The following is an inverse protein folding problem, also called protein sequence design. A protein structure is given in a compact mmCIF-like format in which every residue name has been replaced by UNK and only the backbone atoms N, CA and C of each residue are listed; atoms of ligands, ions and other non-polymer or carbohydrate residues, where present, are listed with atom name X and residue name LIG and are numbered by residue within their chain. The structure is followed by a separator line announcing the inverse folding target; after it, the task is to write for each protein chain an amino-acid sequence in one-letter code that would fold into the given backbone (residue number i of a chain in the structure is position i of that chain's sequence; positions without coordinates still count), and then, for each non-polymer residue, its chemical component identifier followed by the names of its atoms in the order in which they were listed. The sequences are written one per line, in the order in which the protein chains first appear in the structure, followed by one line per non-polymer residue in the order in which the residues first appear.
data_IF_201093096546
#
_entry.id   IF_201093096546
#
_cell.length_a   1.000
_cell.length_b   1.000
_cell.length_c   1.000
_cell.angle_alpha   90.00
_cell.angle_beta   90.00
_cell.angle_gamma   90.00
#
_symmetry.space_group_name_H-M   'P 1'
#
loop_
_entity.id
_entity.type
_entity.pdbx_description
1 polymer ?
#
# COMPACT_ATOMS: atom_id res chain seq x y z
N UNK A 1 28.37 -2.92 5.66
CA UNK A 1 27.48 -1.98 6.18
C UNK A 1 27.22 -0.90 4.95
N UNK A 2 25.66 -1.83 4.50
CA UNK A 2 25.12 -1.05 3.11
C UNK A 2 24.28 -0.39 3.62
N UNK A 3 24.91 1.09 3.79
CA UNK A 3 23.81 2.27 3.71
C UNK A 3 22.50 2.13 2.92
N UNK A 4 21.73 1.85 2.99
CA UNK A 4 20.27 2.20 2.46
C UNK A 4 20.45 3.59 1.84
N UNK A 5 20.20 3.80 0.74
CA UNK A 5 19.93 5.36 0.68
C UNK A 5 19.40 6.25 0.61
N UNK A 6 19.39 7.51 1.09
CA UNK A 6 18.54 8.12 1.76
C UNK A 6 17.49 8.56 0.93
N UNK A 7 15.62 8.25 0.78
CA UNK A 7 14.86 8.46 0.09
C UNK A 7 14.83 9.69 -0.67
N UNK A 8 16.18 10.18 -0.46
CA UNK A 8 15.68 11.15 -1.39
C UNK A 8 16.46 11.46 -2.94
N UNK A 9 16.89 10.11 -3.02
CA UNK A 9 18.08 9.68 -3.58
C UNK A 9 17.97 9.21 -4.83
N UNK A 10 16.40 8.47 -5.03
CA UNK A 10 15.91 8.11 -6.06
C UNK A 10 15.39 9.15 -7.22
N UNK A 11 16.00 9.49 -8.12
CA UNK A 11 15.47 10.41 -8.98
C UNK A 11 13.80 10.01 -9.92
N UNK A 12 12.77 9.91 -9.04
CA UNK A 12 11.69 9.84 -9.41
C UNK A 12 11.90 11.44 -9.36
N UNK A 13 11.37 12.60 -10.31
CA UNK A 13 11.36 13.62 -10.35
C UNK A 13 9.97 13.52 -10.08
N UNK A 14 9.33 13.90 -8.75
CA UNK A 14 7.68 14.04 -8.82
C UNK A 14 8.07 16.22 -8.62
N UNK A 15 7.13 15.99 -9.50
CA UNK A 15 7.65 17.90 -9.23
C UNK A 15 7.51 19.01 -7.77
N UNK A 16 8.79 19.68 -8.16
CA UNK A 16 9.36 20.06 -7.03
C UNK A 16 8.00 21.21 -6.50
N UNK A 17 7.77 21.43 -5.47
CA UNK A 17 6.99 22.06 -4.47
C UNK A 17 5.36 21.63 -4.76
N UNK A 18 4.96 21.34 -3.33
CA UNK A 18 3.47 20.82 -2.70
C UNK A 18 2.80 22.35 -2.73
N UNK A 19 2.13 23.02 -3.97
CA UNK A 19 1.51 24.09 -3.78
C UNK A 19 -0.09 23.77 -4.09
N UNK A 20 -0.82 24.22 -3.64
CA UNK A 20 -2.05 23.40 -3.41
C UNK A 20 -3.27 23.08 -4.52
N UNK A 21 -2.17 23.43 -5.63
CA UNK A 21 -2.64 23.15 -7.29
C UNK A 21 -2.04 21.35 -7.57
N UNK A 22 -1.41 20.31 -6.51
CA UNK A 22 -1.38 18.99 -6.81
C UNK A 22 -1.72 18.34 -6.18
N UNK A 23 -2.40 18.83 -4.81
CA UNK A 23 -3.58 17.78 -4.53
C UNK A 23 -5.25 18.29 -4.89
N UNK A 24 -5.62 19.05 -5.45
CA UNK A 24 -6.43 18.98 -6.35
C UNK A 24 -6.39 18.19 -8.12
N UNK A 25 -4.61 18.43 -8.43
CA UNK A 25 -4.52 17.64 -9.15
C UNK A 25 -4.55 15.80 -9.39
N UNK A 26 -4.35 15.38 -8.31
CA UNK A 26 -4.17 13.93 -7.81
C UNK A 26 -5.77 13.72 -7.83
N UNK A 27 -6.63 14.74 -6.82
CA UNK A 27 -7.96 14.70 -6.95
C UNK A 27 -8.48 14.60 -7.96
N UNK A 28 -8.13 15.29 -9.02
CA UNK A 28 -8.74 14.99 -10.52
C UNK A 28 -8.52 14.11 -11.28
N UNK A 29 -7.36 13.49 -10.75
CA UNK A 29 -6.89 12.53 -11.97
C UNK A 29 -7.62 11.10 -10.83
N UNK A 30 -7.36 11.05 -9.73
CA UNK A 30 -8.34 10.20 -9.15
C UNK A 30 -10.12 10.11 -9.52
N UNK A 31 -10.27 11.44 -9.62
CA UNK A 31 -11.65 11.34 -9.92
C UNK A 31 -11.88 11.26 -11.98
N UNK A 32 -10.75 11.27 -12.62
CA UNK A 32 -10.98 10.65 -13.62
C UNK A 32 -10.38 9.55 -14.33
N UNK A 33 -9.54 8.58 -12.95
CA UNK A 33 -9.00 7.40 -13.07
C UNK A 33 -10.67 6.81 -12.64
N UNK A 34 -11.55 7.21 -11.42
CA UNK A 34 -13.00 6.71 -11.54
C UNK A 34 -13.79 6.76 -12.47
N UNK A 35 -13.54 7.66 -13.34
CA UNK A 35 -14.67 8.37 -14.16
C UNK A 35 -14.23 7.54 -15.35
N UNK A 36 -12.94 7.32 -15.91
CA UNK A 36 -12.31 6.30 -16.94
C UNK A 36 -12.46 4.51 -16.15
N UNK A 37 -12.70 4.72 -14.80
CA UNK A 37 -13.16 3.23 -14.78
C UNK A 37 -15.16 2.70 -14.47
N UNK A 38 -15.45 4.16 -14.97
CA UNK A 38 -16.49 3.93 -14.47
C UNK A 38 -17.88 4.29 -16.29
N UNK A 39 -16.91 5.09 -17.07
CA UNK A 39 -17.45 4.72 -18.46
C UNK A 39 -18.58 5.41 -18.60
N UNK A 40 -18.19 6.81 -18.54
CA UNK A 40 -19.15 7.66 -18.68
C UNK A 40 -20.90 7.10 -19.12
N UNK A 41 -21.17 6.37 -18.37
CA UNK A 41 -22.88 6.26 -18.48
C UNK A 41 -23.24 6.31 -17.03
N UNK A 42 -24.08 7.84 -16.99
CA UNK A 42 -24.87 8.00 -15.94
C UNK A 42 -25.85 6.53 -15.27
N UNK A 43 -25.56 6.91 -14.46
CA UNK A 43 -26.90 5.78 -13.23
C UNK A 43 -26.45 3.90 -13.38
N UNK A 44 -25.60 3.83 -12.18
CA UNK A 44 -25.99 2.58 -11.74
C UNK A 44 -25.51 2.67 -9.87
N UNK A 45 -26.59 2.47 -9.24
CA UNK A 45 -26.35 2.14 -7.45
C UNK A 45 -26.32 0.77 -7.53
N UNK A 46 -25.02 0.01 -6.88
CA UNK A 46 -25.24 -0.82 -6.48
C UNK A 46 -23.20 -1.24 -5.49
N UNK A 47 -22.57 -0.30 -4.58
CA UNK A 47 -21.70 -0.91 -4.27
C UNK A 47 -21.61 -2.52 -3.69
N UNK A 48 -21.29 -3.56 -4.56
CA UNK A 48 -21.15 -5.07 -4.10
C UNK A 48 -20.34 -4.56 -3.46
N UNK A 49 -20.63 -5.72 -2.07
CA UNK A 49 -19.69 -5.17 -0.59
C UNK A 49 -18.50 -6.69 -1.32
N UNK A 50 -17.84 -6.35 -1.50
CA UNK A 50 -16.41 -7.18 -1.93
C UNK A 50 -15.95 -7.66 -0.79
N UNK A 51 -15.90 -9.17 -0.52
CA UNK A 51 -14.96 -9.38 0.99
C UNK A 51 -14.30 -8.33 1.85
N UNK A 52 -14.45 -8.16 2.74
CA UNK A 52 -13.66 -8.01 4.20
C UNK A 52 -12.74 -8.62 4.12
N UNK A 53 -12.84 -9.75 4.04
CA UNK A 53 -11.69 -10.64 4.96
C UNK A 53 -10.74 -11.05 3.52
N UNK A 54 -9.72 -10.67 4.11
CA UNK A 54 -8.20 -10.94 2.99
C UNK A 54 -7.79 -12.12 3.18
N UNK A 55 -7.06 -12.51 2.30
CA UNK A 55 -6.66 -13.81 1.65
C UNK A 55 -5.63 -14.53 2.78
N UNK A 56 -5.67 -15.58 2.79
CA UNK A 56 -4.82 -16.12 3.61
C UNK A 56 -3.63 -16.61 2.92
N UNK A 57 -2.13 -17.08 3.96
CA UNK A 57 -1.08 -17.05 3.14
C UNK A 57 -0.78 -17.71 2.10
N UNK A 58 -1.74 -19.27 2.45
CA UNK A 58 -1.73 -20.43 1.28
C UNK A 58 -2.45 -20.19 0.05
N UNK A 59 -3.50 -19.64 0.33
CA UNK A 59 -4.37 -18.86 -1.33
C UNK A 59 -3.71 -18.11 -1.93
N UNK A 60 -2.42 -17.25 -1.12
CA UNK A 60 -1.75 -16.09 -1.70
C UNK A 60 -0.85 -17.32 -2.76
N UNK A 61 -0.47 -18.49 -2.07
CA UNK A 61 0.31 -19.10 -2.75
C UNK A 61 -0.16 -20.28 -3.96
N UNK A 62 -0.85 -20.40 -3.79
CA UNK A 62 -1.96 -21.08 -4.83
C UNK A 62 -1.89 -19.93 -6.23
N UNK A 63 -2.43 -18.63 -5.94
CA UNK A 63 -2.33 -17.54 -6.78
C UNK A 63 -1.39 -17.34 -7.37
N UNK A 64 0.41 -17.41 -6.87
CA UNK A 64 1.85 -17.21 -6.74
C UNK A 64 1.97 -17.99 -8.05
N UNK A 65 1.55 -19.52 -8.30
CA UNK A 65 1.97 -20.58 -9.67
C UNK A 65 0.81 -20.34 -10.57
N UNK A 66 -0.24 -19.43 -10.41
CA UNK A 66 -1.26 -19.05 -11.65
C UNK A 66 -0.72 -17.78 -11.71
N UNK A 67 -0.27 -16.46 -11.32
CA UNK A 67 0.53 -15.37 -11.53
C UNK A 67 1.95 -15.17 -12.36
N UNK A 68 2.56 -16.25 -11.74
CA UNK A 68 3.64 -17.08 -12.86
C UNK A 68 3.37 -17.32 -14.08
N UNK A 69 1.69 -17.90 -14.29
CA UNK A 69 1.74 -18.23 -15.60
C UNK A 69 1.09 -16.86 -16.42
N UNK A 70 0.26 -16.08 -15.68
CA UNK A 70 -0.16 -14.96 -16.31
C UNK A 70 0.40 -14.26 -16.67
N UNK A 71 1.69 -13.95 -15.43
CA UNK A 71 2.61 -12.95 -16.16
C UNK A 71 3.44 -12.78 -17.29
N UNK A 72 3.82 -14.39 -17.75
CA UNK A 72 3.90 -14.32 -18.92
C UNK A 72 2.94 -13.57 -20.36
N UNK A 73 1.66 -13.81 -19.83
CA UNK A 73 0.23 -13.70 -20.69
C UNK A 73 0.32 -12.04 -20.58
N UNK A 74 0.75 -11.37 -19.21
CA UNK A 74 1.01 -9.94 -19.55
C UNK A 74 1.78 -9.38 -19.28
N UNK A 75 2.93 -9.79 -20.64
CA UNK A 75 4.04 -9.77 -20.77
C UNK A 75 3.66 -9.22 -22.12
N UNK A 76 2.75 -10.83 -22.41
CA UNK A 76 2.31 -10.40 -24.49
C UNK A 76 1.21 -9.01 -24.24
N UNK A 77 0.55 -8.77 -23.23
CA UNK A 77 -0.46 -8.05 -23.13
C UNK A 77 0.36 -6.13 -22.89
N UNK A 78 2.00 -6.73 -22.39
CA UNK A 78 2.47 -5.39 -22.61
C UNK A 78 2.95 -5.05 -24.34
N UNK A 79 2.57 -6.08 -24.96
CA UNK A 79 2.76 -5.65 -26.05
C UNK A 79 1.41 -6.06 -26.88
N UNK A 80 0.26 -5.03 -26.33
CA UNK A 80 -1.06 -5.05 -26.80
C UNK A 80 -0.42 -4.52 -28.31
N UNK A 81 -0.26 -5.18 -29.25
CA UNK A 81 0.36 -5.02 -30.58
C UNK A 81 -1.06 -4.29 -31.65
N UNK A 82 -1.20 -3.02 -32.53
CA UNK A 82 -1.61 -2.14 -33.57
C UNK A 82 -2.65 -4.24 -33.89
N UNK A 83 -2.14 -5.06 -34.62
CA UNK A 83 -2.58 -6.06 -35.29
C UNK A 83 -3.86 -6.68 -33.66
N UNK A 84 -3.51 -6.46 -32.82
CA UNK A 84 -4.57 -7.48 -31.69
C UNK A 84 -5.55 -6.38 -31.19
N UNK A 85 -5.47 -5.26 -31.75
CA UNK A 85 -6.57 -4.05 -31.77
C UNK A 85 -7.59 -4.15 -33.64
N UNK A 86 -6.51 -4.76 -34.34
CA UNK A 86 -6.74 -4.83 -35.20
C UNK A 86 -8.74 -5.05 -36.27
N UNK A 87 -8.91 -6.03 -35.61
CA UNK A 87 -10.18 -5.99 -34.93
C UNK A 87 -11.35 -5.78 -35.07
N UNK A 88 -11.01 -4.34 -34.07
CA UNK A 88 -11.61 -3.65 -32.90
C UNK A 88 -11.95 -2.01 -33.42
N UNK A 89 -13.43 -1.76 -33.79
CA UNK A 89 -13.13 -0.57 -34.65
C UNK A 89 -12.54 0.28 -34.30
N UNK A 90 -11.90 1.74 -34.95
CA UNK A 90 -11.16 2.90 -34.02
C UNK A 90 -12.27 3.61 -32.91
N UNK A 91 -13.15 3.68 -33.19
CA UNK A 91 -14.49 4.68 -32.07
C UNK A 91 -14.50 3.45 -30.95
N UNK A 92 -14.03 2.35 -30.93
CA UNK A 92 -14.47 1.35 -29.78
C UNK A 92 -13.58 1.94 -28.37
N UNK A 93 -14.64 2.56 -27.47
CA UNK A 93 -14.23 2.81 -25.95
C UNK A 93 -13.16 1.61 -25.19
N UNK A 94 -13.40 -0.05 -26.10
CA UNK A 94 -12.06 -0.43 -25.26
C UNK A 94 -10.85 -0.19 -25.64
N UNK A 95 -10.30 0.33 -27.24
CA UNK A 95 -9.62 0.38 -27.82
C UNK A 95 -9.03 1.35 -27.26
N UNK A 96 -9.64 2.41 -26.95
CA UNK A 96 -9.25 3.65 -26.51
C UNK A 96 -8.22 3.53 -24.69
N UNK A 97 -9.28 2.80 -24.04
CA UNK A 97 -8.60 2.33 -22.53
C UNK A 97 -7.52 1.60 -23.00
N UNK A 98 -7.42 0.48 -23.56
CA UNK A 98 -6.09 -0.14 -24.19
C UNK A 98 -4.65 0.44 -24.26
N UNK A 99 -5.33 1.71 -25.11
CA UNK A 99 -4.00 2.51 -25.39
C UNK A 99 -3.60 3.42 -24.34
N UNK A 100 -4.76 4.16 -24.06
CA UNK A 100 -4.52 4.58 -22.61
C UNK A 100 -3.53 3.92 -21.65
N UNK A 101 -3.67 2.85 -21.00
CA UNK A 101 -3.30 2.19 -19.79
C UNK A 101 -1.77 1.66 -20.63
N UNK A 102 -1.83 1.63 -21.45
CA UNK A 102 -0.47 1.31 -22.52
C UNK A 102 0.32 2.27 -22.44
N UNK A 103 0.23 3.28 -22.14
CA UNK A 103 1.37 4.68 -21.99
C UNK A 103 2.01 4.31 -20.55
N UNK A 104 0.94 3.82 -19.86
CA UNK A 104 1.95 3.95 -18.31
C UNK A 104 3.35 2.76 -18.01
N UNK A 105 4.39 3.58 -17.74
CA UNK A 105 5.14 2.35 -17.74
C UNK A 105 4.82 1.00 -16.37
N UNK A 106 5.76 0.37 -16.91
CA UNK A 106 5.47 -0.97 -15.85
C UNK A 106 6.36 -0.61 -14.51
N UNK A 107 5.95 -1.07 -13.50
CA UNK A 107 6.89 -1.24 -11.95
C UNK A 107 7.76 -2.16 -12.21
N UNK A 108 9.16 -1.87 -11.73
CA UNK A 108 9.62 -2.91 -10.69
C UNK A 108 9.70 -3.17 -9.21
N UNK A 109 10.00 -4.11 -9.05
CA UNK A 109 9.73 -4.61 -7.75
C UNK A 109 9.86 -3.51 -6.12
N UNK A 110 11.33 -2.48 -6.10
CA UNK A 110 12.02 -1.67 -5.70
C UNK A 110 10.63 -0.02 -5.99
N UNK A 111 10.58 -0.17 -6.89
CA UNK A 111 9.23 0.87 -7.02
C UNK A 111 7.99 0.69 -6.49
N UNK A 112 7.51 -0.64 -6.43
CA UNK A 112 6.35 -1.38 -6.04
C UNK A 112 6.23 -1.24 -4.37
N UNK A 113 7.29 -1.52 -3.90
CA UNK A 113 8.12 -1.24 -2.70
C UNK A 113 7.90 0.17 -1.90
N UNK A 114 8.18 1.23 -2.80
CA UNK A 114 8.94 2.74 -2.16
C UNK A 114 6.96 2.85 -2.32
N UNK A 115 6.67 2.82 -3.62
CA UNK A 115 5.02 3.22 -3.56
C UNK A 115 4.00 2.84 -2.18
N UNK A 116 4.14 1.54 -1.67
CA UNK A 116 3.23 0.82 -0.89
C UNK A 116 3.65 1.51 0.52
N UNK A 117 5.26 1.64 0.77
CA UNK A 117 5.80 2.53 1.66
C UNK A 117 5.23 3.97 1.84
N UNK A 118 5.45 4.69 1.06
CA UNK A 118 4.51 5.92 0.76
C UNK A 118 3.03 5.85 1.07
N UNK A 119 2.30 4.86 0.53
CA UNK A 119 0.67 4.54 1.19
C UNK A 119 0.82 4.48 2.17
N UNK A 120 1.08 3.57 2.86
CA UNK A 120 1.30 2.97 4.49
C UNK A 120 1.25 4.30 5.32
N UNK A 121 2.64 5.19 5.08
CA UNK A 121 2.73 6.27 5.80
C UNK A 121 1.74 7.98 5.66
N UNK A 122 1.35 7.67 4.38
CA UNK A 122 0.06 8.43 4.29
C UNK A 122 -1.15 8.23 4.89
N UNK A 123 -1.29 7.06 4.98
CA UNK A 123 -2.68 6.32 5.30
C UNK A 123 -2.95 6.39 6.70
N UNK A 124 -1.39 5.81 7.19
CA UNK A 124 -1.13 6.10 8.63
C UNK A 124 -1.46 7.54 9.52
N UNK A 125 -0.79 8.56 8.96
CA UNK A 125 -0.87 9.79 9.01
C UNK A 125 -2.10 10.16 8.98
N UNK A 126 -3.33 10.10 7.97
CA UNK A 126 -4.13 10.51 8.34
C UNK A 126 -5.12 9.91 9.34
N UNK A 127 -5.18 8.48 9.46
CA UNK A 127 -5.70 8.05 10.48
C UNK A 127 -5.19 8.78 11.75
N UNK A 128 -4.19 8.69 11.93
CA UNK A 128 -3.99 9.16 13.14
C UNK A 128 -4.37 10.92 13.89
N UNK A 129 -4.37 11.12 12.78
CA UNK A 129 -5.25 12.89 12.60
C UNK A 129 -6.00 12.58 12.48
N UNK A 130 -7.54 12.08 12.05
CA UNK A 130 -8.30 11.29 12.67
C UNK A 130 -9.06 11.04 13.51
N UNK A 131 -8.01 10.70 14.65
CA UNK A 131 -8.16 10.18 15.72
C UNK A 131 -8.38 10.90 16.59
N UNK A 132 -7.43 12.25 16.26
CA UNK A 132 -7.00 13.24 17.23
C UNK A 132 -8.07 14.03 16.82
N UNK A 133 -9.00 14.34 15.99
CA UNK A 133 -10.29 14.61 16.14
C UNK A 133 -10.01 15.65 15.10
N UNK A 134 -9.46 16.04 14.25
CA UNK A 134 -9.17 17.05 12.84
C UNK A 134 -9.63 15.95 11.53
N UNK A 135 -9.83 16.57 10.88
CA UNK A 135 -10.01 16.41 9.40
C UNK A 135 -8.57 16.32 8.25
N UNK A 136 -7.82 17.10 8.53
CA UNK A 136 -6.47 18.17 7.81
C UNK A 136 -5.13 17.79 8.75
N UNK A 137 -3.77 17.87 8.28
CA UNK A 137 -3.07 17.42 9.25
C UNK A 137 -2.75 18.84 9.46
N UNK A 138 -2.97 20.12 8.78
CA UNK A 138 -3.37 21.14 8.88
C UNK A 138 -3.81 22.24 10.37
N UNK A 139 -4.48 21.29 10.69
CA UNK A 139 -5.74 21.83 11.90
C UNK A 139 -4.76 21.14 13.17
N UNK A 140 -3.41 20.48 13.03
CA UNK A 140 -3.13 20.09 14.75
C UNK A 140 -1.84 20.40 14.59
N UNK A 141 -1.25 20.59 15.58
CA UNK A 141 0.18 20.90 15.85
C UNK A 141 0.70 19.65 15.67
N UNK A 142 1.77 20.15 14.93
CA UNK A 142 2.73 19.27 14.80
C UNK A 142 3.87 18.75 15.54
N UNK A 143 3.86 18.98 16.72
CA UNK A 143 4.14 18.78 18.29
C UNK A 143 3.59 17.70 18.55
N UNK A 144 1.78 17.80 18.35
CA UNK A 144 0.76 17.33 19.54
C UNK A 144 0.68 15.64 18.34
N UNK A 145 1.00 15.47 16.86
CA UNK A 145 1.22 14.62 15.73
C UNK A 145 2.46 13.44 16.24
N UNK A 146 3.33 14.18 16.79
CA UNK A 146 4.98 13.87 16.51
C UNK A 146 5.04 13.18 18.09
N UNK A 147 4.10 13.30 18.95
CA UNK A 147 4.04 12.88 20.67
C UNK A 147 3.53 12.03 20.49
N UNK A 148 1.93 12.21 19.34
CA UNK A 148 1.33 11.02 19.08
C UNK A 148 1.88 10.00 18.85
N UNK A 149 2.87 9.95 17.58
CA UNK A 149 3.23 8.79 16.75
C UNK A 149 4.24 8.02 17.92
N UNK A 150 5.17 8.73 18.89
CA UNK A 150 6.39 8.31 19.84
C UNK A 150 5.37 7.75 20.75
N UNK A 151 4.54 8.08 21.53
CA UNK A 151 3.73 7.39 22.19
C UNK A 151 2.98 6.19 21.70
N UNK A 152 2.42 6.34 20.57
CA UNK A 152 1.97 4.85 19.78
C UNK A 152 3.32 3.93 20.28
N UNK A 153 4.51 4.32 19.25
CA UNK A 153 5.34 3.48 18.99
C UNK A 153 6.08 2.66 20.54
N UNK A 154 5.94 3.70 21.13
CA UNK A 154 6.55 3.19 22.94
C UNK A 154 5.42 2.49 23.14
N UNK A 155 4.18 2.77 23.39
CA UNK A 155 4.00 1.71 23.96
C UNK A 155 3.02 0.08 23.61
N UNK A 156 3.61 0.04 22.01
CA UNK A 156 3.86 -1.19 21.28
C UNK A 156 4.89 -2.11 21.23
N UNK A 157 5.69 -1.12 21.38
CA UNK A 157 6.95 -2.29 21.53
C UNK A 157 7.49 -3.18 23.05
N UNK A 158 6.41 -3.17 23.94
CA UNK A 158 6.13 -3.87 24.63
C UNK A 158 6.01 -5.70 24.21
N UNK A 159 4.96 -5.51 22.87
CA UNK A 159 4.66 -6.77 22.36
C UNK A 159 5.73 -6.96 21.30
N UNK A 160 6.92 -5.80 20.63
CA UNK A 160 7.97 -6.29 20.18
C UNK A 160 9.14 -7.14 21.18
N UNK A 161 9.16 -6.54 22.46
CA UNK A 161 9.93 -7.37 23.19
C UNK A 161 9.87 -8.60 23.88
N UNK A 162 8.24 -9.13 23.62
CA UNK A 162 7.56 -10.24 24.13
C UNK A 162 8.09 -11.54 22.39
N UNK A 163 8.28 -10.77 21.49
CA UNK A 163 8.26 -11.56 19.83
C UNK A 163 9.77 -11.83 20.37
N UNK A 164 11.00 -10.88 20.45
CA UNK A 164 12.09 -11.38 20.66
C UNK A 164 12.45 -12.09 21.42
N UNK A 165 11.69 -12.18 23.17
CA UNK A 165 12.25 -13.26 23.64
C UNK A 165 12.29 -14.99 23.37
N UNK A 166 11.42 -15.14 22.28
CA UNK A 166 11.65 -16.02 21.53
C UNK A 166 12.79 -16.00 20.43
N UNK A 167 13.41 -15.47 19.95
CA UNK A 167 14.26 -15.25 19.17
C UNK A 167 16.06 -15.69 19.96
N UNK A 168 16.61 -16.97 19.38
CA UNK A 168 18.05 -17.31 19.70
C UNK A 168 18.92 -16.00 19.77
N UNK A 169 18.47 -14.95 18.92
CA UNK A 169 20.21 -13.63 19.16
C UNK A 169 18.72 -12.80 19.34
N UNK A 170 19.42 -11.76 20.27
CA UNK A 170 18.04 -10.74 20.37
C UNK A 170 19.32 -9.48 19.80
N UNK A 171 18.39 -8.82 18.63
CA UNK A 171 19.17 -7.53 18.05
C UNK A 171 19.50 -6.62 19.00
N UNK A 172 20.49 -5.59 18.96
CA UNK A 172 21.25 -4.75 20.05
C UNK A 172 20.62 -2.96 19.78
N UNK A 173 19.74 -3.08 19.03
CA UNK A 173 19.36 -1.46 18.09
C UNK A 173 17.27 -2.44 17.86
N UNK A 174 16.84 -1.38 18.29
CA UNK A 174 15.19 -1.10 17.83
C UNK A 174 15.25 -1.18 16.86
N UNK A 175 15.99 -0.60 15.28
CA UNK A 175 16.24 -0.87 13.88
C UNK A 175 16.61 -1.91 13.45
N UNK A 176 17.58 -2.78 14.13
CA UNK A 176 17.93 -3.78 13.91
C UNK A 176 16.74 -4.88 14.33
N UNK A 177 16.12 -4.96 15.36
CA UNK A 177 14.88 -5.63 15.53
C UNK A 177 14.10 -5.58 14.65
N UNK A 178 13.64 -3.76 14.54
CA UNK A 178 12.31 -4.58 13.19
C UNK A 178 13.21 -4.69 12.30
N UNK A 179 14.25 -5.19 11.46
CA UNK A 179 14.61 -5.44 10.18
C UNK A 179 14.96 -7.12 10.70
N UNK A 180 15.14 -7.28 11.93
CA UNK A 180 15.23 -9.21 12.15
C UNK A 180 13.39 -9.50 12.19
N UNK A 181 12.35 -8.91 12.56
CA UNK A 181 11.19 -9.12 12.34
C UNK A 181 10.29 -9.05 11.15
N UNK A 182 10.82 -8.03 10.43
CA UNK A 182 10.10 -7.69 8.90
C UNK A 182 11.02 -8.13 8.05
N UNK A 183 10.77 -9.15 6.75
CA UNK A 183 9.15 -9.45 6.70
C UNK A 183 8.87 -10.51 7.49
N UNK A 184 7.32 -10.72 7.66
CA UNK A 184 7.12 -12.30 8.76
C UNK A 184 7.23 -12.89 7.96
N UNK A 185 7.73 -13.53 6.94
CA UNK A 185 7.59 -14.72 6.30
C UNK A 185 8.90 -15.02 6.53
N UNK A 186 9.77 -14.50 6.62
CA UNK A 186 11.31 -14.96 7.36
C UNK A 186 11.36 -15.54 8.36
N UNK A 187 10.56 -15.30 9.46
CA UNK A 187 10.32 -15.84 11.05
C UNK A 187 10.44 -17.17 10.99
N UNK A 188 10.19 -17.95 11.98
CA UNK A 188 10.20 -19.22 12.41
C UNK A 188 9.12 -19.89 12.16
N UNK A 189 8.51 -20.69 11.17
CA UNK A 189 7.21 -20.99 11.70
C UNK A 189 6.26 -21.80 12.83
N UNK A 190 5.58 -20.87 12.58
CA UNK A 190 4.37 -20.77 13.64
C UNK A 190 4.82 -19.92 15.31
N UNK A 191 5.68 -19.01 14.80
CA UNK A 191 6.36 -18.38 15.84
C UNK A 191 5.17 -17.33 16.58
N UNK A 192 4.78 -16.36 15.40
CA UNK A 192 3.23 -15.44 15.46
C UNK A 192 2.74 -15.98 16.49
N UNK A 193 1.57 -17.40 15.94
CA UNK A 193 0.91 -17.99 16.06
C UNK A 193 0.81 -18.31 17.53
N UNK A 194 2.19 -18.64 18.30
CA UNK A 194 2.67 -18.95 19.44
C UNK A 194 2.32 -17.96 20.01
N UNK A 195 3.17 -16.87 19.88
CA UNK A 195 3.25 -15.62 20.58
C UNK A 195 1.99 -14.73 20.36
N UNK A 196 0.68 -14.89 19.33
CA UNK A 196 -0.70 -14.38 20.09
C UNK A 196 -0.90 -15.23 20.68
N UNK A 197 -0.91 -16.57 20.50
CA UNK A 197 -1.78 -16.96 22.01
C UNK A 197 -1.54 -16.86 23.24
N UNK A 198 -0.41 -16.73 23.97
CA UNK A 198 0.64 -15.90 25.03
C UNK A 198 -0.30 -14.79 25.26
N UNK A 199 -0.29 -14.29 24.20
CA UNK A 199 -0.67 -12.54 24.48
C UNK A 199 -1.90 -12.90 24.51
N UNK A 200 -3.05 -13.18 24.04
CA UNK A 200 -4.43 -13.43 23.69
C UNK A 200 -4.59 -12.65 22.64
N UNK A 201 -4.16 -12.22 21.70
CA UNK A 201 -4.32 -11.67 20.16
C UNK A 201 -4.47 -12.75 18.90
N UNK A 202 -4.88 -12.29 17.67
CA UNK A 202 -4.73 -12.79 16.54
C UNK A 202 -3.76 -12.47 16.00
N UNK A 203 -2.88 -13.53 15.13
CA UNK A 203 -1.57 -13.58 14.51
C UNK A 203 -1.62 -12.31 13.86
N UNK A 204 -2.54 -12.05 12.72
CA UNK A 204 -2.92 -10.40 12.32
C UNK A 204 -2.72 -9.60 13.27
N UNK A 205 -2.98 -9.35 13.68
CA UNK A 205 -3.05 -8.16 15.31
C UNK A 205 -1.65 -8.01 15.50
N UNK A 206 -0.38 -9.42 15.69
CA UNK A 206 0.92 -8.93 15.69
C UNK A 206 1.60 -8.50 14.46
N UNK A 207 0.64 -9.06 13.67
CA UNK A 207 1.74 -8.87 12.06
C UNK A 207 1.13 -7.32 11.96
N UNK A 208 0.21 -6.56 12.16
CA UNK A 208 -0.82 -5.55 11.91
C UNK A 208 0.24 -4.18 12.68
N UNK A 209 0.83 -4.91 14.66
CA UNK A 209 1.53 -4.19 15.34
C UNK A 209 2.55 -3.99 14.42
N UNK A 210 3.61 -5.06 14.28
CA UNK A 210 4.84 -5.59 13.99
C UNK A 210 5.12 -3.65 12.85
N UNK A 211 4.23 -4.37 11.71
CA UNK A 211 4.06 -3.01 10.73
C UNK A 211 3.71 -1.81 10.86
N UNK A 212 3.01 -1.64 12.18
CA UNK A 212 2.79 -0.12 12.25
C UNK A 212 3.78 0.45 13.31
N UNK A 213 4.42 -0.53 14.06
CA UNK A 213 6.01 -0.40 14.56
C UNK A 213 7.22 0.28 13.79
N UNK A 214 6.85 -0.42 12.33
CA UNK A 214 7.93 0.18 11.27
C UNK A 214 7.74 1.23 10.81
N UNK A 215 6.53 1.70 10.65
CA UNK A 215 5.66 3.02 9.78
C UNK A 215 6.12 3.87 10.90
N UNK A 216 5.92 3.61 12.17
CA UNK A 216 6.05 4.95 13.06
C UNK A 216 7.66 5.13 13.14
N UNK A 217 8.59 4.26 13.10
CA UNK A 217 9.65 4.22 12.97
C UNK A 217 10.40 5.14 12.07
N UNK A 218 9.79 5.10 10.59
CA UNK A 218 10.17 5.95 9.51
C UNK A 218 9.59 7.46 9.72
N UNK A 219 8.48 7.62 10.43
CA UNK A 219 7.77 9.01 11.25
C UNK A 219 8.60 9.87 11.93
N UNK A 220 9.08 9.23 13.06
CA UNK A 220 10.20 9.91 13.70
C UNK A 220 11.31 10.11 13.19
N UNK A 221 11.65 11.52 13.32
CA UNK A 221 12.53 12.53 12.72
C UNK A 221 13.78 11.58 13.48
N UNK A 222 15.11 11.64 12.59
CA UNK A 222 16.47 11.31 12.78
C UNK A 222 16.83 11.22 14.11
N UNK A 223 16.60 12.56 15.03
CA UNK A 223 17.43 12.68 16.26
C UNK A 223 16.49 12.13 17.23
N UNK A 224 15.00 12.19 17.10
CA UNK A 224 14.25 11.33 17.65
C UNK A 224 14.48 9.69 17.71
N UNK A 225 15.00 9.24 16.00
CA UNK A 225 14.94 7.86 16.43
C UNK A 225 16.42 7.45 16.94
N UNK A 226 17.84 8.72 16.68
CA UNK A 226 18.83 8.63 17.49
C UNK A 226 18.89 7.99 19.16
N UNK A 227 17.79 9.03 19.54
CA UNK A 227 17.26 8.57 21.42
C UNK A 227 16.80 7.56 21.14
N UNK A 228 16.16 6.93 20.71
CA UNK A 228 14.80 5.91 21.07
C UNK A 228 16.00 4.55 20.27
N UNK A 229 17.08 4.77 19.99
CA UNK A 229 17.79 3.01 18.95
C UNK A 229 17.56 2.38 20.29
N UNK A 230 18.12 2.93 21.30
CA UNK A 230 18.90 2.00 22.32
C UNK A 230 17.61 0.89 22.90
N UNK A 231 17.45 -0.19 22.94
CA UNK A 231 16.22 -1.13 23.24
C UNK A 231 16.07 -1.01 24.29
N UNK A 232 16.75 -0.50 25.67
CA UNK A 232 16.87 -1.01 26.98
C UNK A 232 16.48 0.33 28.12
N UNK A 233 16.28 1.49 27.37
CA UNK A 233 15.98 2.47 27.84
C UNK A 233 14.77 3.74 26.87
N UNK A 234 14.56 4.39 27.30
CA UNK A 234 13.79 5.14 26.74
C UNK A 234 13.74 6.63 27.30
N UNK A 235 14.05 7.74 26.25
CA UNK A 235 14.54 8.98 26.32
C UNK A 235 12.85 9.60 27.68
N UNK A 236 13.59 10.71 28.23
CA UNK A 236 12.36 11.53 28.88
C UNK A 236 11.67 12.25 27.56
N UNK A 237 10.17 12.22 28.01
CA UNK A 237 9.02 12.66 27.16
C UNK A 237 9.09 14.32 26.67
N UNK A 238 9.82 15.19 27.88
CA UNK A 238 9.81 16.64 27.37
C UNK A 238 11.38 16.60 26.71
N UNK A 239 12.36 15.77 26.68
CA UNK A 239 13.34 15.86 25.68
C UNK A 239 13.20 15.47 24.04
N UNK A 240 12.06 14.44 24.08
CA UNK A 240 12.04 14.10 22.79
C UNK A 240 10.49 15.13 22.32
N UNK A 241 10.07 16.18 23.21
CA UNK A 241 9.02 16.73 23.21
C UNK A 241 9.31 18.30 22.57
N UNK A 242 10.54 18.71 23.18
CA UNK A 242 11.84 19.69 22.65
C UNK A 242 12.38 19.64 21.08
N UNK A 243 13.00 18.15 20.48
CA UNK A 243 13.31 17.40 19.38
C UNK A 243 12.13 18.34 18.32
N UNK A 244 10.96 17.65 18.82
CA UNK A 244 9.58 18.21 17.49
C UNK A 244 9.47 19.74 17.84
N UNK A 245 9.81 20.53 19.07
CA UNK A 245 9.53 21.86 18.95
C UNK A 245 10.64 22.52 18.01
N UNK A 246 11.46 22.52 18.12
CA UNK A 246 12.78 22.87 17.43
C UNK A 246 12.36 22.43 15.82
N UNK A 247 12.05 21.64 15.67
CA UNK A 247 11.18 20.96 13.88
C UNK A 247 9.93 21.37 13.65
N UNK A 248 9.32 21.98 14.18
CA UNK A 248 7.76 22.09 14.69
C UNK A 248 7.40 22.32 13.21
N UNK A 249 7.89 23.44 12.30
CA UNK A 249 7.17 24.13 10.54
C UNK A 249 7.96 22.90 9.77
N UNK A 250 9.33 22.26 9.80
CA UNK A 250 9.33 21.44 8.76
C UNK A 250 8.90 19.94 9.22
N UNK A 251 8.67 19.92 10.07
CA UNK A 251 8.16 18.19 10.35
C UNK A 251 6.50 18.59 9.78
N UNK A 252 5.64 19.33 10.04
CA UNK A 252 4.24 20.05 9.81
C UNK A 252 4.54 19.56 7.89
N UNK A 253 5.42 20.63 7.04
CA UNK A 253 5.65 20.21 5.45
C UNK A 253 6.47 18.88 5.39
N UNK A 254 7.20 18.15 6.08
CA UNK A 254 7.15 16.81 5.58
C UNK A 254 6.56 15.73 5.57
N UNK A 255 5.15 15.98 6.90
CA UNK A 255 3.99 15.03 6.68
C UNK A 255 2.94 15.01 5.69
N UNK A 256 2.54 16.93 5.40
CA UNK A 256 1.99 16.92 4.22
C UNK A 256 2.38 16.40 3.01
N UNK A 257 3.52 16.56 2.44
CA UNK A 257 3.94 15.87 1.52
C UNK A 257 3.96 14.02 1.30
N UNK A 258 4.53 13.89 2.78
CA UNK A 258 4.70 12.15 2.80
C UNK A 258 2.52 11.36 2.53
N UNK A 259 1.54 12.62 3.07
CA UNK A 259 0.32 12.65 3.27
C UNK A 259 -0.36 12.58 1.43
N UNK A 260 0.45 13.65 0.62
CA UNK A 260 -0.06 13.71 -1.09
C UNK A 260 0.57 12.73 -1.99
N UNK A 261 2.41 12.55 -1.07
CA UNK A 261 3.12 11.39 -1.72
C UNK A 261 2.18 10.15 -1.69
N UNK A 262 1.75 9.72 -0.85
CA UNK A 262 0.58 8.43 -0.39
C UNK A 262 -0.13 8.33 -0.97
N UNK A 263 -0.90 9.27 -1.57
CA UNK A 263 -2.20 9.32 -2.67
C UNK A 263 -1.74 8.93 -4.23
N UNK A 264 -0.46 10.49 -4.29
CA UNK A 264 0.07 9.95 -5.47
C UNK A 264 0.41 8.70 -5.68
N UNK A 265 0.95 8.03 -5.02
CA UNK A 265 1.38 6.52 -5.16
C UNK A 265 0.38 5.56 -5.27
N UNK A 266 -0.64 5.74 -4.56
CA UNK A 266 -1.64 4.99 -4.43
C UNK A 266 -2.58 5.03 -6.50
N UNK A 267 -2.58 6.49 -6.59
CA UNK A 267 -2.99 6.60 -8.27
C UNK A 267 -2.19 5.94 -8.79
N UNK A 268 -0.56 5.84 -9.09
CA UNK A 268 0.50 5.30 -10.03
C UNK A 268 0.05 4.13 -9.58
N UNK A 269 0.87 3.77 -8.58
CA UNK A 269 0.49 1.74 -8.55
C UNK A 269 -0.63 1.39 -9.42
N UNK A 270 -1.96 2.05 -9.17
CA UNK A 270 -3.34 1.49 -9.39
C UNK A 270 -2.83 1.43 -10.92
N UNK A 271 -2.60 3.04 -11.50
CA UNK A 271 -2.29 3.14 -13.44
C UNK A 271 -1.35 1.95 -13.93
N UNK A 272 -0.45 1.59 -13.21
CA UNK A 272 0.67 0.77 -13.95
C UNK A 272 0.07 -0.60 -13.60
N UNK A 273 -0.37 -0.79 -12.90
CA UNK A 273 -1.36 -2.21 -13.18
C UNK A 273 -2.76 -2.39 -14.04
N UNK A 274 -3.24 -1.48 -14.23
CA UNK A 274 -4.44 -1.64 -15.01
C UNK A 274 -4.30 -2.64 -15.83
N UNK A 275 -3.37 -3.40 -16.41
CA UNK A 275 -2.91 -4.02 -17.52
C UNK A 275 -2.94 -5.40 -16.54
N UNK A 276 -2.51 -5.83 -15.85
CA UNK A 276 -2.63 -6.89 -15.10
C UNK A 276 -4.27 -7.17 -14.54
N UNK A 277 -5.00 -6.38 -14.68
CA UNK A 277 -6.81 -6.36 -15.04
C UNK A 277 -7.15 -6.91 -16.10
N UNK A 278 -6.73 -6.58 -17.08
CA UNK A 278 -7.09 -7.06 -18.50
C UNK A 278 -7.08 -8.23 -18.73
N UNK A 279 -5.43 -8.82 -18.15
CA UNK A 279 -5.21 -10.13 -18.47
C UNK A 279 -6.24 -11.04 -17.61
N UNK A 280 -5.90 -10.54 -16.25
CA UNK A 280 -7.34 -11.91 -15.62
C UNK A 280 -8.56 -11.76 -16.43
N UNK A 281 -9.12 -10.90 -16.54
CA UNK A 281 -10.70 -10.65 -16.78
C UNK A 281 -10.67 -11.04 -18.41
N UNK A 282 -9.60 -11.25 -19.22
CA UNK A 282 -9.79 -11.95 -20.43
C UNK A 282 -10.32 -13.85 -20.37
N UNK A 283 -9.88 -13.94 -19.16
CA UNK A 283 -9.93 -15.57 -18.97
C UNK A 283 -11.65 -15.93 -18.41
N UNK A 284 -12.39 -15.16 -18.10
CA UNK A 284 -13.76 -14.63 -17.60
C UNK A 284 -14.63 -14.03 -18.96
N UNK A 285 -14.26 -13.51 -19.95
CA UNK A 285 -14.66 -13.61 -21.38
C UNK A 285 -15.86 -14.75 -21.60
N UNK A 286 -17.17 -14.40 -22.04
CA UNK A 286 -18.15 -14.47 -22.72
C UNK A 286 -19.20 -15.59 -21.49
N UNK A 287 -18.92 -15.36 -19.94
CA UNK A 287 -19.39 -16.24 -19.03
C UNK A 287 -20.45 -15.18 -18.73
N UNK A 288 -21.09 -14.36 -19.47
CA UNK A 288 -22.55 -13.76 -18.85
C UNK A 288 -22.43 -11.90 -19.10
N UNK A 289 -21.17 -11.39 -18.90
CA UNK A 289 -20.45 -10.43 -19.02
C UNK A 289 -19.97 -10.01 -19.80
N UNK A 290 -19.83 -8.65 -20.36
CA UNK A 290 -19.09 -7.87 -20.73
C UNK A 290 -17.65 -7.34 -20.57
N UNK A 291 -17.04 -7.22 -21.97
CA UNK A 291 -15.42 -7.23 -21.19
C UNK A 291 -14.74 -6.04 -20.78
N UNK A 292 -15.45 -4.76 -20.97
CA UNK A 292 -15.95 -3.36 -20.02
C UNK A 292 -16.50 -3.63 -18.80
N UNK A 293 -17.52 -4.16 -18.51
CA UNK A 293 -17.95 -4.69 -17.18
C UNK A 293 -16.87 -5.16 -16.36
N UNK A 294 -16.36 -6.70 -17.26
CA UNK A 294 -15.24 -7.93 -16.20
C UNK A 294 -14.38 -6.88 -15.53
N UNK A 295 -13.45 -5.67 -17.24
CA UNK A 295 -12.67 -5.11 -16.61
C UNK A 295 -12.68 -3.72 -15.33
N UNK A 296 -14.15 -3.14 -15.54
CA UNK A 296 -14.24 -2.35 -14.44
C UNK A 296 -14.74 -2.99 -12.90
N UNK A 297 -14.92 -4.15 -12.71
CA UNK A 297 -15.33 -5.22 -11.84
C UNK A 297 -13.32 -5.87 -10.96
N UNK A 298 -12.84 -5.89 -12.44
CA UNK A 298 -11.67 -6.19 -12.13
C UNK A 298 -11.27 -4.99 -11.39
N UNK A 299 -10.84 -3.56 -11.86
CA UNK A 299 -10.27 -2.46 -11.35
C UNK A 299 -10.78 -2.41 -10.02
N UNK A 300 -12.00 -2.45 -9.51
CA UNK A 300 -12.75 -2.11 -8.07
C UNK A 300 -11.76 -3.32 -6.99
N UNK A 301 -11.13 -4.29 -7.84
CA UNK A 301 -10.88 -5.62 -6.90
C UNK A 301 -9.20 -5.12 -7.13
N UNK A 302 -8.25 -4.55 -8.04
CA UNK A 302 -7.35 -3.27 -7.99
C UNK A 302 -6.81 -2.79 -7.06
N UNK A 303 -8.19 -1.30 -7.23
CA UNK A 303 -7.90 -0.58 -6.01
C UNK A 303 -8.70 -1.18 -4.45
N UNK A 304 -8.62 -2.13 -4.06
CA UNK A 304 -8.76 -2.63 -3.17
C UNK A 304 -7.31 -3.35 -2.16
N UNK A 305 -6.64 -3.70 -3.80
CA UNK A 305 -5.61 -5.04 -3.75
C UNK A 305 -4.39 -3.72 -3.38
N UNK A 306 -4.63 -2.17 -3.95
CA UNK A 306 -3.52 -1.31 -3.52
C UNK A 306 -3.60 -0.95 -2.03
N UNK A 307 -5.00 -0.63 -1.65
CA UNK A 307 -5.36 -0.02 -0.25
C UNK A 307 -5.09 -1.01 0.38
N UNK A 308 -4.65 -2.13 0.50
CA UNK A 308 -4.80 -3.05 1.73
C UNK A 308 -3.31 -4.02 1.25
N UNK A 309 -2.39 -3.75 0.45
CA UNK A 309 -0.97 -4.23 0.57
C UNK A 309 -0.12 -4.10 1.25
N UNK A 310 0.59 -5.21 1.68
CA UNK A 310 0.92 -5.00 2.70
C UNK A 310 2.60 -5.74 2.52
N UNK A 311 3.38 -4.56 1.83
CA UNK A 311 4.70 -4.96 0.94
C UNK A 311 5.93 -5.77 2.06
N UNK A 312 5.53 -5.59 3.55
CA UNK A 312 6.67 -6.07 4.58
C UNK A 312 5.70 -8.36 4.42
N UNK A 313 4.83 -8.44 3.99
CA UNK A 313 4.87 -9.71 3.80
C UNK A 313 5.46 -10.49 3.10
N UNK A 314 6.21 -9.58 2.20
CA UNK A 314 7.45 -10.37 1.14
C UNK A 314 6.55 -10.80 -0.08
N UNK A 315 5.35 -10.60 -0.36
CA UNK A 315 5.07 -10.92 -1.76
C UNK A 315 4.98 -9.75 -2.68
N UNK A 316 5.32 -10.44 -4.07
CA UNK A 316 5.04 -9.27 -5.33
C UNK A 316 3.44 -8.84 -5.15
N UNK A 317 3.26 -7.20 -5.90
CA UNK A 317 2.25 -7.01 -5.53
C UNK A 317 1.32 -7.92 -6.43
N UNK A 318 1.18 -8.05 -7.71
CA UNK A 318 0.98 -8.80 -8.25
C UNK A 318 0.26 -10.18 -8.43
N UNK A 319 0.92 -10.74 -7.23
CA UNK A 319 0.30 -11.90 -6.53
C UNK A 319 -0.71 -11.84 -5.55
N UNK A 320 -0.75 -10.56 -5.00
CA UNK A 320 -1.89 -9.97 -3.93
C UNK A 320 -3.01 -9.31 -4.45
N UNK A 321 -2.58 -8.81 -5.95
CA UNK A 321 -3.82 -7.53 -7.20
C UNK A 321 -4.46 -9.26 -7.54
N UNK A 322 -3.76 -10.09 -8.12
CA UNK A 322 -4.45 -11.20 -8.74
C UNK A 322 -5.99 -12.07 -7.82
N UNK A 323 -5.41 -11.84 -6.73
CA UNK A 323 -6.78 -12.68 -6.11
C UNK A 323 -7.77 -11.98 -6.11
N UNK A 324 -7.42 -10.46 -5.39
CA UNK A 324 -8.39 -9.46 -5.57
C UNK A 324 -9.12 -8.87 -6.61
N UNK A 325 -8.68 -9.10 -8.01
CA UNK A 325 -9.09 -8.79 -8.91
C UNK A 325 -9.98 -10.06 -9.11
N UNK A 326 -9.15 -11.87 -9.58
CA UNK A 326 -10.27 -12.65 -9.70
C UNK A 326 -11.54 -12.60 -8.46
N UNK A 327 -11.38 -12.34 -7.64
CA UNK A 327 -12.30 -12.49 -6.51
C UNK A 327 -13.48 -11.56 -6.57
N UNK A 328 -13.77 -10.03 -7.14
CA UNK A 328 -14.16 -9.33 -7.78
C UNK A 328 -14.99 -9.15 -8.52
N UNK A 329 -14.39 -9.91 -9.85
CA UNK A 329 -14.54 -10.11 -11.08
C UNK A 329 -16.03 -11.67 -11.06
N UNK A 330 -15.24 -12.45 -10.32
CA UNK A 330 -16.04 -13.50 -10.04
C UNK A 330 -17.02 -13.81 -9.36
N UNK A 331 -17.66 -12.55 -8.26
CA UNK A 331 -18.78 -12.37 -7.36
C UNK A 331 -19.47 -11.74 -8.45
N UNK A 332 -19.35 -10.65 -9.59
CA UNK A 332 -20.05 -9.54 -10.08
C UNK A 332 -20.67 -10.51 -11.13
N UNK A 333 -20.24 -11.00 -11.54
CA UNK A 333 -20.54 -12.59 -12.66
C UNK A 333 -21.76 -13.57 -12.05
N UNK A 334 -21.13 -13.86 -11.00
CA UNK A 334 -22.64 -14.43 -10.05
C UNK A 334 -23.56 -13.89 -9.59
N UNK A 335 -23.56 -12.59 -9.16
CA UNK A 335 -24.47 -11.43 -8.98
C UNK A 335 -25.18 -10.95 -10.16
N UNK A 336 -25.16 -11.55 -11.07
CA UNK A 336 -25.55 -11.05 -12.29
C UNK A 336 -26.16 -12.26 -13.35
N UNK A 337 -25.75 -13.18 -13.07
CA UNK A 337 -26.24 -14.52 -13.20
C UNK A 337 -27.38 -15.26 -12.82
#
# INVERSE_FOLDING_TARGET
MSEEPNPTDLDIVLPDSAEGDEAEEIAVRLSQIAELLHGGVAERPRRLGIPQQEPGLLELAEVDDEVELTAQSAASVATITESDLANISIDDPVRMYLREIGRVPLLNSEQEVSFARSIEQGDYLRDLIARLGVMHVDELDSVDIGMAVYHSFRAGWAIVEQIVSHLDDAPNTRLETLDALLPITKLPSGLIDRVASEIGLGASDIEELLRQRRIEWRLLPLKVQEEVEDPTSWPHQDDVREIFERRRARQLRTWREMVVQGQSAKVALTEANLRLVVSVAKKYSGRGMGMLDLVQEGNLGLIRAVEKFQHHKGFKFSTYATWWIRQSITRSIADQA
#
